data_IF_904498097518
#
_entry.id   IF_904498097518
#
_cell.length_a   1.000
_cell.length_b   1.000
_cell.length_c   1.000
_cell.angle_alpha   90.00
_cell.angle_beta   90.00
_cell.angle_gamma   90.00
#
_symmetry.space_group_name_H-M   'P 1'
#
loop_
_entity.id
_entity.type
_entity.pdbx_description
1 polymer ?
#
# COMPACT_ATOMS: atom_id res chain seq x y z
N UNK A 1 -36.57 33.31 -86.98
CA UNK A 1 -37.83 32.95 -86.06
C UNK A 1 -37.55 33.33 -84.78
N UNK A 2 -37.15 34.32 -84.16
CA UNK A 2 -38.02 35.50 -83.90
C UNK A 2 -38.87 34.61 -82.60
N UNK A 3 -38.79 34.56 -81.35
CA UNK A 3 -38.39 35.53 -80.08
C UNK A 3 -38.66 35.58 -78.98
N UNK A 4 -38.51 36.37 -78.20
CA UNK A 4 -38.98 37.23 -76.76
C UNK A 4 -39.95 36.14 -75.77
N UNK A 5 -39.31 35.66 -74.75
CA UNK A 5 -39.37 36.75 -73.43
C UNK A 5 -40.98 36.77 -73.00
N UNK A 6 -41.29 36.86 -71.70
CA UNK A 6 -41.80 37.45 -70.69
C UNK A 6 -43.25 37.36 -70.29
N UNK A 7 -43.77 36.76 -69.19
CA UNK A 7 -44.82 37.99 -68.64
C UNK A 7 -45.71 37.11 -67.68
N UNK A 8 -45.91 37.79 -66.54
CA UNK A 8 -47.16 37.71 -65.67
C UNK A 8 -48.00 36.64 -65.35
N UNK A 9 -47.97 36.61 -63.70
CA UNK A 9 -48.63 37.29 -62.73
C UNK A 9 -49.02 36.64 -61.48
N UNK A 10 -48.46 36.89 -60.96
CA UNK A 10 -49.00 36.68 -59.09
C UNK A 10 -48.99 37.84 -58.86
N UNK A 11 -49.88 38.72 -58.14
CA UNK A 11 -50.55 39.62 -57.43
C UNK A 11 -51.44 39.24 -56.54
N UNK A 12 -52.00 39.86 -55.82
CA UNK A 12 -52.67 40.01 -54.43
C UNK A 12 -53.15 38.65 -53.37
N UNK A 13 -53.35 38.26 -52.59
CA UNK A 13 -52.65 38.72 -51.31
C UNK A 13 -51.83 38.93 -50.38
N UNK A 14 -51.12 39.68 -49.79
CA UNK A 14 -51.75 40.75 -48.52
C UNK A 14 -51.50 39.73 -47.77
N UNK A 15 -50.54 40.07 -46.46
CA UNK A 15 -49.35 41.53 -46.25
C UNK A 15 -48.57 41.04 -45.15
N UNK A 16 -47.65 41.10 -45.30
CA UNK A 16 -46.30 42.24 -44.74
C UNK A 16 -45.91 41.26 -43.34
N UNK A 17 -45.22 40.57 -42.65
CA UNK A 17 -43.43 41.05 -42.81
C UNK A 17 -43.26 41.90 -41.82
N UNK A 18 -42.26 41.42 -41.16
CA UNK A 18 -41.00 41.63 -40.53
C UNK A 18 -40.03 41.39 -39.27
N UNK A 19 -39.47 40.54 -39.20
CA UNK A 19 -37.81 40.81 -39.09
C UNK A 19 -37.46 41.61 -38.04
N UNK A 20 -36.12 41.36 -37.23
CA UNK A 20 -35.03 40.89 -37.12
C UNK A 20 -34.54 40.53 -35.83
N UNK A 21 -33.50 40.09 -36.11
CA UNK A 21 -32.89 39.27 -34.58
C UNK A 21 -32.22 40.66 -34.18
N UNK A 22 -32.04 40.98 -32.62
CA UNK A 22 -30.58 40.76 -31.78
C UNK A 22 -30.65 41.09 -30.47
N UNK A 23 -29.90 40.47 -29.47
CA UNK A 23 -29.30 40.91 -28.11
C UNK A 23 -30.06 41.46 -26.96
N UNK A 24 -30.32 41.14 -26.22
CA UNK A 24 -29.20 42.03 -24.97
C UNK A 24 -31.07 41.74 -23.64
N UNK A 25 -30.12 41.85 -22.50
CA UNK A 25 -30.04 42.23 -21.10
C UNK A 25 -31.31 41.93 -20.26
N UNK A 26 -31.18 41.79 -18.81
CA UNK A 26 -32.19 41.74 -17.54
C UNK A 26 -32.76 42.97 -17.60
N UNK A 27 -34.33 42.96 -16.92
CA UNK A 27 -34.73 44.14 -16.69
C UNK A 27 -35.78 43.23 -15.40
N UNK A 28 -35.80 43.68 -14.71
CA UNK A 28 -36.59 43.49 -13.21
C UNK A 28 -38.22 43.35 -13.15
N UNK A 29 -39.23 42.92 -13.39
CA UNK A 29 -40.67 42.88 -13.15
C UNK A 29 -40.86 43.28 -11.48
N UNK A 30 -41.96 44.42 -11.48
CA UNK A 30 -42.47 45.39 -10.71
C UNK A 30 -43.03 44.30 -9.43
N UNK A 31 -42.63 44.32 -8.35
CA UNK A 31 -43.59 43.99 -6.97
C UNK A 31 -44.75 45.07 -6.73
N UNK A 32 -46.24 44.21 -6.90
CA UNK A 32 -47.02 45.30 -6.49
C UNK A 32 -46.98 44.72 -4.99
N UNK A 33 -47.68 45.74 -3.95
CA UNK A 33 -48.44 45.59 -2.79
C UNK A 33 -49.50 45.49 -2.63
N UNK A 34 -50.04 44.81 -1.83
CA UNK A 34 -51.71 44.78 -1.10
C UNK A 34 -51.40 44.93 0.22
N UNK A 35 -52.43 45.71 0.54
CA UNK A 35 -52.77 46.06 1.86
C UNK A 35 -54.06 45.69 2.42
N UNK A 36 -53.85 44.63 3.35
CA UNK A 36 -54.83 43.74 4.11
C UNK A 36 -55.26 44.11 5.40
N UNK A 37 -56.38 44.67 6.02
CA UNK A 37 -56.53 45.41 7.19
C UNK A 37 -56.57 44.38 8.33
N UNK A 38 -55.76 44.52 9.62
CA UNK A 38 -56.27 43.76 10.44
C UNK A 38 -57.35 44.23 12.11
N UNK A 39 -58.25 43.30 12.15
CA UNK A 39 -59.12 44.09 13.36
C UNK A 39 -58.29 44.06 14.93
N UNK A 40 -58.83 44.62 15.56
CA UNK A 40 -58.47 45.27 17.20
C UNK A 40 -58.67 44.29 17.92
N UNK A 41 -58.18 43.79 18.45
CA UNK A 41 -58.73 42.14 19.87
C UNK A 41 -58.49 41.10 19.93
N UNK A 42 -56.74 40.97 20.04
CA UNK A 42 -56.73 39.57 20.96
C UNK A 42 -55.03 39.29 20.88
N UNK A 43 -54.37 38.47 21.91
CA UNK A 43 -53.06 39.23 22.75
C UNK A 43 -52.24 38.79 21.48
N UNK A 44 -51.16 39.14 21.82
CA UNK A 44 -49.74 38.58 21.11
C UNK A 44 -48.88 38.23 22.00
N UNK A 45 -48.86 36.68 21.79
CA UNK A 45 -48.20 35.46 22.40
C UNK A 45 -48.56 34.45 22.14
N UNK A 46 -48.25 33.00 21.23
CA UNK A 46 -47.84 32.23 21.25
C UNK A 46 -48.80 31.42 19.92
N UNK A 47 -48.42 31.70 18.64
CA UNK A 47 -49.00 30.65 17.58
C UNK A 47 -47.56 30.80 16.00
N UNK A 48 -46.80 29.75 16.51
CA UNK A 48 -45.96 29.99 15.33
C UNK A 48 -46.45 29.13 13.86
N UNK A 49 -46.59 29.75 13.08
CA UNK A 49 -46.20 29.44 11.71
C UNK A 49 -46.05 30.90 10.73
N UNK A 50 -44.58 30.49 10.07
CA UNK A 50 -44.63 30.67 8.77
C UNK A 50 -44.55 31.97 7.79
N UNK A 51 -43.75 32.80 8.19
CA UNK A 51 -42.95 33.67 7.08
C UNK A 51 -41.06 34.11 7.31
N UNK A 52 -40.46 32.75 6.62
CA UNK A 52 -39.14 33.29 7.02
C UNK A 52 -38.38 33.03 5.26
N UNK A 53 -38.30 34.17 4.87
CA UNK A 53 -37.56 34.25 3.44
C UNK A 53 -36.19 34.04 4.33
N UNK A 54 -35.14 34.46 3.56
CA UNK A 54 -33.70 34.07 3.68
C UNK A 54 -32.68 34.41 4.36
N UNK A 55 -33.14 35.01 5.44
CA UNK A 55 -32.54 35.92 6.56
C UNK A 55 -32.49 34.96 7.33
N UNK A 56 -33.06 34.06 7.72
CA UNK A 56 -33.07 32.17 8.86
C UNK A 56 -31.75 31.63 8.00
N UNK A 57 -31.75 31.25 7.16
CA UNK A 57 -30.98 30.53 6.13
C UNK A 57 -29.05 30.88 6.40
N UNK A 58 -29.28 32.34 6.22
CA UNK A 58 -28.13 33.10 6.30
C UNK A 58 -27.45 32.90 8.13
N UNK A 59 -28.22 33.17 9.30
CA UNK A 59 -28.01 33.29 10.17
C UNK A 59 -27.53 31.70 10.73
N UNK A 60 -28.41 31.01 10.10
CA UNK A 60 -27.58 29.68 10.43
C UNK A 60 -26.70 29.53 9.67
N UNK A 61 -26.40 29.48 8.33
CA UNK A 61 -25.11 29.70 7.57
C UNK A 61 -24.21 29.96 8.05
N UNK A 62 -23.89 31.22 8.88
CA UNK A 62 -23.01 32.29 9.91
C UNK A 62 -22.57 31.68 10.81
N UNK A 63 -23.86 30.79 11.51
CA UNK A 63 -23.21 29.78 12.83
C UNK A 63 -22.77 28.75 12.46
N UNK A 64 -23.15 28.17 11.63
CA UNK A 64 -22.22 26.88 11.11
C UNK A 64 -20.64 27.65 10.84
N UNK A 65 -20.70 28.20 9.74
CA UNK A 65 -19.42 28.72 9.60
C UNK A 65 -18.31 28.87 10.70
N UNK A 66 -19.02 29.63 11.73
CA UNK A 66 -18.12 30.22 13.29
C UNK A 66 -18.14 29.20 13.90
N UNK A 67 -18.88 27.84 14.11
CA UNK A 67 -18.83 26.64 14.25
C UNK A 67 -17.35 26.01 13.47
N UNK A 68 -17.65 26.05 12.46
CA UNK A 68 -16.35 24.88 11.84
C UNK A 68 -15.43 25.93 12.07
N UNK A 69 -15.25 27.59 11.79
CA UNK A 69 -13.57 28.48 12.28
C UNK A 69 -13.33 27.63 13.54
N UNK A 70 -14.11 27.47 14.25
CA UNK A 70 -13.75 27.31 15.73
C UNK A 70 -13.33 25.60 16.46
N UNK A 71 -13.92 24.72 15.63
CA UNK A 71 -13.18 23.19 14.98
C UNK A 71 -12.15 23.41 14.52
N UNK A 72 -11.89 24.36 13.12
CA UNK A 72 -10.36 24.52 12.62
C UNK A 72 -9.15 24.84 14.12
N UNK A 73 -9.49 25.86 14.09
CA UNK A 73 -8.98 26.43 14.91
C UNK A 73 -8.52 25.55 16.16
N UNK A 74 -9.14 24.56 16.61
CA UNK A 74 -8.90 23.57 17.74
C UNK A 74 -7.97 22.63 17.54
N UNK A 75 -8.01 22.24 16.09
CA UNK A 75 -7.35 21.19 15.23
C UNK A 75 -5.96 22.18 14.83
N UNK A 76 -5.95 22.96 14.83
CA UNK A 76 -4.52 23.47 14.36
C UNK A 76 -4.09 24.16 15.71
N UNK A 77 -4.51 24.26 17.18
CA UNK A 77 -3.69 24.28 18.19
C UNK A 77 -3.16 22.72 18.86
N UNK A 78 -3.99 22.07 18.87
CA UNK A 78 -3.19 20.17 18.51
C UNK A 78 -2.44 20.22 17.60
N UNK A 79 -2.26 20.59 16.56
CA UNK A 79 -1.26 20.56 15.34
C UNK A 79 -0.14 21.24 15.67
N UNK A 80 -0.34 22.23 16.27
CA UNK A 80 1.04 23.33 16.86
C UNK A 80 1.56 22.64 18.58
N UNK A 81 0.74 22.04 18.89
CA UNK A 81 0.90 20.88 20.44
C UNK A 81 2.14 20.12 19.90
N UNK A 82 1.54 19.16 19.03
CA UNK A 82 2.05 17.57 18.40
C UNK A 82 3.82 18.58 17.71
N UNK A 83 3.48 19.74 17.06
CA UNK A 83 4.97 20.44 16.51
C UNK A 83 5.60 20.56 17.45
N UNK A 84 5.56 20.95 18.10
CA UNK A 84 6.32 21.54 19.46
C UNK A 84 7.11 20.24 19.75
N UNK A 85 6.33 19.10 20.13
CA UNK A 85 6.47 18.23 21.16
C UNK A 85 7.66 17.08 20.21
N UNK A 86 7.21 17.03 18.78
CA UNK A 86 8.24 16.41 17.70
C UNK A 86 9.38 16.99 18.07
N UNK A 87 9.16 18.73 18.03
CA UNK A 87 10.41 19.86 17.68
C UNK A 87 11.21 19.48 18.62
N UNK A 88 10.66 19.38 20.36
CA UNK A 88 11.38 19.07 21.14
C UNK A 88 12.40 17.57 20.99
N UNK A 89 11.53 16.62 21.01
CA UNK A 89 12.06 15.41 20.78
C UNK A 89 13.08 15.17 19.66
N UNK A 90 13.43 15.94 18.66
CA UNK A 90 14.09 15.78 17.48
C UNK A 90 15.29 16.78 18.12
N UNK A 91 15.31 17.75 18.66
CA UNK A 91 16.42 19.03 19.12
C UNK A 91 16.64 17.89 20.42
N UNK A 92 16.58 16.52 21.61
CA UNK A 92 17.34 15.85 22.18
C UNK A 92 18.13 14.92 21.24
N UNK A 93 17.33 14.39 19.59
CA UNK A 93 17.94 13.50 18.52
C UNK A 93 19.28 14.03 18.50
N UNK A 94 18.85 15.66 18.54
CA UNK A 94 20.39 16.40 17.53
C UNK A 94 21.03 16.84 18.31
N UNK A 95 20.94 17.07 19.75
CA UNK A 95 22.10 16.91 21.08
C UNK A 95 22.39 15.78 20.98
N UNK A 96 22.26 14.82 20.83
CA UNK A 96 23.21 13.37 20.42
C UNK A 96 24.25 13.25 19.51
N UNK A 97 23.72 14.17 17.86
CA UNK A 97 24.44 13.65 16.84
C UNK A 97 25.46 14.78 16.86
N UNK A 98 25.81 15.32 17.89
CA UNK A 98 26.92 16.20 16.93
C UNK A 98 28.01 16.21 17.76
N UNK A 99 29.72 16.33 17.41
CA UNK A 99 30.91 16.32 18.12
C UNK A 99 30.92 17.98 18.61
N UNK A 100 31.39 17.44 19.98
CA UNK A 100 31.52 18.78 20.73
C UNK A 100 33.20 19.18 20.88
N UNK A 101 33.71 20.41 20.17
CA UNK A 101 35.28 21.11 20.23
C UNK A 101 34.82 21.85 21.88
N UNK A 102 36.26 22.06 21.93
CA UNK A 102 36.75 22.40 23.70
C UNK A 102 36.52 23.85 24.33
N UNK A 103 36.40 23.77 25.66
CA UNK A 103 36.51 25.07 26.27
C UNK A 103 35.79 25.49 27.81
N UNK A 104 36.28 25.57 28.67
CA UNK A 104 35.84 24.91 30.49
C UNK A 104 35.41 25.84 31.40
N UNK A 105 35.07 25.33 32.51
CA UNK A 105 34.91 26.20 33.30
C UNK A 105 33.41 25.51 34.38
N UNK A 106 33.58 25.11 35.42
CA UNK A 106 32.51 25.12 36.84
C UNK A 106 32.66 23.62 37.54
N UNK A 107 33.33 23.65 39.04
CA UNK A 107 33.26 23.17 39.71
C UNK A 107 31.01 22.95 40.57
N UNK A 108 30.53 21.43 41.31
CA UNK A 108 31.38 20.84 42.49
C UNK A 108 30.29 19.36 42.33
N UNK A 109 29.93 19.27 43.09
CA UNK A 109 29.79 17.64 42.59
C UNK A 109 28.48 16.81 43.36
N UNK A 110 28.06 15.68 42.88
CA UNK A 110 27.26 14.63 43.16
C UNK A 110 27.04 13.34 42.90
N UNK A 111 27.41 12.08 43.29
CA UNK A 111 27.03 10.72 44.07
C UNK A 111 26.31 10.24 42.74
N UNK A 112 27.11 9.23 42.12
CA UNK A 112 26.64 7.73 42.22
C UNK A 112 25.30 7.19 41.37
N UNK A 113 25.37 7.00 40.06
CA UNK A 113 25.65 5.55 40.01
C UNK A 113 25.33 4.42 38.31
N UNK A 114 26.26 3.70 38.41
CA UNK A 114 26.17 2.34 37.05
C UNK A 114 25.39 2.98 35.82
N UNK A 115 26.46 1.55 35.45
CA UNK A 115 25.77 1.21 33.66
C UNK A 115 25.49 1.67 32.66
N UNK A 116 26.85 1.85 31.86
CA UNK A 116 26.90 2.14 30.22
C UNK A 116 28.40 2.91 30.06
N UNK A 117 29.61 2.50 29.57
CA UNK A 117 29.67 2.35 28.07
C UNK A 117 31.30 1.76 27.78
N UNK A 118 30.98 0.62 27.27
CA UNK A 118 31.96 0.35 26.33
C UNK A 118 32.64 1.13 25.20
N UNK A 119 34.05 1.34 24.70
CA UNK A 119 34.62 1.47 23.69
C UNK A 119 34.90 2.95 23.31
N UNK A 120 36.01 3.79 24.21
CA UNK A 120 36.92 4.50 23.57
C UNK A 120 38.37 4.12 24.44
N UNK A 121 38.95 3.30 23.73
CA UNK A 121 40.28 2.72 23.94
C UNK A 121 41.43 2.54 23.16
N UNK A 122 40.14 2.96 21.77
CA UNK A 122 41.25 2.49 20.57
C UNK A 122 41.78 3.90 19.79
N UNK A 123 41.74 5.04 20.18
CA UNK A 123 41.93 5.99 19.28
C UNK A 123 43.17 7.03 20.19
N UNK A 124 42.96 6.96 21.28
CA UNK A 124 44.12 7.25 22.33
C UNK A 124 45.90 6.47 21.82
N UNK A 125 45.66 5.39 21.82
CA UNK A 125 46.85 4.48 21.62
C UNK A 125 47.18 4.91 20.39
N UNK A 126 46.79 5.08 19.41
CA UNK A 126 47.35 5.32 17.95
C UNK A 126 47.95 6.68 17.90
N UNK A 127 47.62 7.55 18.86
CA UNK A 127 48.12 9.19 18.73
C UNK A 127 49.15 8.99 19.29
N UNK A 128 49.57 8.33 20.68
CA UNK A 128 50.39 7.75 21.47
C UNK A 128 51.90 7.24 20.95
N UNK A 129 51.18 5.73 20.27
CA UNK A 129 52.39 5.49 19.05
C UNK A 129 52.92 6.05 18.31
N UNK A 130 52.10 7.45 17.79
CA UNK A 130 52.79 8.37 16.71
C UNK A 130 53.75 9.27 17.40
N UNK A 131 53.77 9.71 18.49
CA UNK A 131 54.34 10.43 18.93
C UNK A 131 55.97 10.19 19.22
N UNK A 132 55.21 8.69 19.94
CA UNK A 132 56.60 7.81 20.28
C UNK A 132 57.64 6.98 19.73
N UNK A 133 57.04 7.11 18.32
CA UNK A 133 58.14 6.20 17.26
C UNK A 133 58.50 7.81 16.41
N UNK A 134 57.92 9.35 16.64
CA UNK A 134 58.47 10.35 16.31
C UNK A 134 59.81 10.57 16.97
N UNK A 135 60.15 10.23 18.35
CA UNK A 135 60.48 10.88 19.53
C UNK A 135 62.08 9.61 19.34
N UNK A 136 61.72 8.67 18.95
CA UNK A 136 62.54 7.57 19.10
C UNK A 136 63.37 7.79 17.12
N UNK A 137 62.51 8.12 16.62
CA UNK A 137 63.08 8.50 15.25
C UNK A 137 64.53 10.04 15.26
N UNK A 138 63.88 10.85 16.14
CA UNK A 138 64.70 11.69 16.61
C UNK A 138 66.03 10.95 17.56
N UNK A 139 65.73 10.31 18.73
CA UNK A 139 66.87 9.38 18.83
C UNK A 139 67.38 8.95 18.63
N UNK A 140 67.18 8.03 17.34
CA UNK A 140 68.34 7.24 16.36
C UNK A 140 69.59 8.33 15.73
N UNK A 141 68.02 9.24 15.03
CA UNK A 141 69.39 10.06 14.02
C UNK A 141 70.46 10.80 14.90
N UNK A 142 70.02 11.30 16.54
CA UNK A 142 70.95 11.76 17.05
C UNK A 142 72.36 11.02 17.88
N UNK A 143 71.84 9.69 17.95
CA UNK A 143 72.62 8.25 18.21
C UNK A 143 73.39 8.18 17.32
N UNK A 144 73.24 8.53 15.96
CA UNK A 144 73.92 8.05 14.69
C UNK A 144 75.05 8.87 14.58
N UNK A 145 74.83 10.70 15.11
CA UNK A 145 75.59 11.43 14.81
C UNK A 145 76.71 11.40 16.09
N UNK A 146 76.27 10.51 17.09
CA UNK A 146 77.85 10.35 17.79
C UNK A 146 78.43 8.98 17.46
N UNK A 147 77.90 8.39 16.58
CA UNK A 147 78.74 6.91 16.43
C UNK A 147 79.88 7.19 15.02
N UNK A 148 79.80 8.19 14.38
CA UNK A 148 81.10 8.46 13.52
C UNK A 148 82.22 9.34 14.16
N UNK A 149 82.59 9.78 15.41
CA UNK A 149 83.94 9.64 15.95
C UNK A 149 84.46 8.75 16.83
N UNK A 150 84.94 7.84 16.01
CA UNK A 150 86.22 6.36 16.60
C UNK A 150 86.11 5.90 17.82
N UNK A 151 85.63 5.01 17.78
CA UNK A 151 86.79 3.33 18.47
C UNK A 151 87.06 3.20 19.59
N UNK A 152 86.70 2.22 20.00
CA UNK A 152 86.66 0.48 19.55
C UNK A 152 86.86 -0.81 21.17
N UNK A 153 86.19 -1.04 21.34
CA UNK A 153 86.40 -1.90 22.52
C UNK A 153 85.23 -2.43 23.52
N UNK A 154 84.62 -1.53 24.06
CA UNK A 154 83.50 -1.55 25.21
C UNK A 154 81.80 -1.91 24.78
N UNK A 155 81.58 -1.99 23.72
CA UNK A 155 80.13 -1.71 23.18
C UNK A 155 79.53 -3.54 22.84
N UNK A 156 80.68 -4.61 22.59
CA UNK A 156 80.84 -5.59 22.59
C UNK A 156 79.77 -6.34 23.94
N UNK A 157 80.47 -6.11 24.79
CA UNK A 157 80.27 -7.01 26.26
C UNK A 157 78.87 -6.36 26.37
N UNK A 158 78.48 -5.28 26.43
CA UNK A 158 76.98 -4.92 26.91
C UNK A 158 76.28 -5.36 25.92
N UNK A 159 76.24 -5.13 24.77
CA UNK A 159 75.40 -5.73 23.83
C UNK A 159 75.39 -7.65 23.70
N UNK A 160 75.69 -8.28 24.39
CA UNK A 160 76.25 -9.94 24.64
C UNK A 160 75.56 -10.01 26.13
N UNK A 161 75.39 -9.17 26.98
CA UNK A 161 75.18 -9.12 28.41
C UNK A 161 73.69 -8.97 28.14
N UNK A 162 73.49 -7.88 27.29
CA UNK A 162 72.15 -7.73 27.20
C UNK A 162 71.06 -8.86 26.45
N UNK A 163 71.48 -9.44 25.57
CA UNK A 163 70.58 -10.47 24.30
C UNK A 163 70.80 -11.20 25.50
N UNK A 164 72.30 -12.02 26.15
CA UNK A 164 71.78 -13.64 27.28
C UNK A 164 70.67 -13.22 28.20
N UNK A 165 70.27 -11.93 28.67
CA UNK A 165 69.36 -11.29 29.59
C UNK A 165 67.76 -11.34 29.17
N UNK A 166 67.70 -10.88 27.66
CA UNK A 166 66.43 -10.85 26.91
C UNK A 166 66.03 -13.03 27.01
N UNK A 167 67.15 -13.36 26.07
CA UNK A 167 66.88 -14.97 25.95
C UNK A 167 66.61 -15.50 27.41
N UNK A 168 66.97 -15.13 28.28
CA UNK A 168 66.67 -15.95 29.94
C UNK A 168 64.66 -15.45 29.88
N UNK A 169 64.65 -14.44 29.90
CA UNK A 169 63.53 -13.72 29.95
C UNK A 169 62.68 -14.20 29.17
N UNK A 170 62.82 -14.50 27.93
CA UNK A 170 62.08 -15.06 26.80
C UNK A 170 61.77 -16.61 27.40
N UNK A 171 62.38 -17.21 27.99
CA UNK A 171 62.34 -18.67 28.44
C UNK A 171 61.83 -18.78 29.43
N UNK A 172 61.70 -17.82 30.52
CA UNK A 172 61.12 -17.74 31.83
C UNK A 172 59.62 -17.01 31.25
N UNK A 173 59.44 -16.34 29.95
CA UNK A 173 57.79 -16.22 30.12
C UNK A 173 57.34 -17.32 29.21
N UNK A 174 57.72 -18.25 28.47
CA UNK A 174 57.71 -19.04 27.64
C UNK A 174 57.49 -20.38 28.53
N UNK A 175 58.12 -20.47 29.56
CA UNK A 175 57.95 -20.98 31.08
C UNK A 175 56.93 -21.19 31.49
N UNK A 176 56.62 -19.70 31.77
CA UNK A 176 55.05 -19.43 32.25
C UNK A 176 54.34 -19.12 31.68
N UNK A 177 54.09 -19.44 30.18
CA UNK A 177 52.67 -19.42 29.64
C UNK A 177 52.69 -21.21 29.53
N UNK A 178 53.36 -21.81 28.81
CA UNK A 178 53.26 -23.31 29.55
C UNK A 178 52.53 -24.00 30.23
N UNK A 179 53.20 -23.24 31.47
CA UNK A 179 52.33 -23.55 33.06
C UNK A 179 50.63 -23.06 33.24
N UNK A 180 50.39 -21.69 32.31
CA UNK A 180 49.32 -21.10 32.35
C UNK A 180 48.15 -22.24 31.23
N UNK A 181 49.01 -22.90 30.24
CA UNK A 181 48.13 -23.45 29.63
C UNK A 181 47.66 -25.00 30.11
N UNK A 182 48.40 -25.47 31.14
CA UNK A 182 47.91 -26.64 31.62
C UNK A 182 47.33 -26.43 33.12
N UNK A 183 47.32 -25.02 33.66
CA UNK A 183 46.45 -24.96 34.71
C UNK A 183 45.38 -24.45 34.73
N UNK A 184 44.58 -23.98 33.76
CA UNK A 184 42.76 -23.88 33.59
C UNK A 184 41.84 -24.94 32.92
N UNK A 185 41.40 -25.33 34.57
CA UNK A 185 40.13 -25.91 34.29
C UNK A 185 39.05 -25.42 33.94
N UNK A 186 38.88 -24.97 32.84
CA UNK A 186 38.02 -23.88 32.12
C UNK A 186 37.55 -24.08 30.46
N UNK A 187 38.85 -24.12 29.92
CA UNK A 187 39.06 -24.39 28.12
C UNK A 187 38.01 -25.09 27.71
N UNK A 188 37.92 -26.24 28.25
CA UNK A 188 37.04 -27.22 27.34
C UNK A 188 36.02 -27.05 27.21
N UNK A 189 35.14 -26.30 28.40
CA UNK A 189 33.62 -26.09 28.48
C UNK A 189 33.33 -24.58 27.64
N UNK A 190 34.52 -23.22 27.04
CA UNK A 190 34.07 -22.69 26.25
C UNK A 190 34.10 -22.97 24.94
N UNK A 191 34.99 -24.01 24.76
CA UNK A 191 35.04 -24.55 23.09
C UNK A 191 34.44 -25.63 23.09
N UNK A 192 33.58 -26.25 24.04
CA UNK A 192 32.39 -26.87 23.91
C UNK A 192 31.09 -26.10 23.74
N UNK A 193 30.95 -25.11 24.50
CA UNK A 193 30.07 -23.99 24.33
C UNK A 193 29.95 -23.22 23.15
N UNK A 194 30.86 -23.17 22.68
CA UNK A 194 31.59 -22.41 21.07
C UNK A 194 31.12 -23.38 19.84
N UNK A 195 31.49 -24.99 20.18
CA UNK A 195 31.37 -25.96 18.97
C UNK A 195 29.97 -26.11 19.36
N UNK A 196 28.91 -25.89 20.22
CA UNK A 196 27.67 -26.13 20.28
C UNK A 196 26.63 -24.94 19.72
N UNK A 197 27.43 -23.63 19.64
CA UNK A 197 26.73 -22.43 19.02
C UNK A 197 26.87 -22.80 17.36
N UNK A 198 28.07 -22.92 17.41
CA UNK A 198 28.46 -23.46 15.29
C UNK A 198 27.36 -23.66 15.37
N UNK A 199 27.53 -25.27 15.78
CA UNK A 199 26.15 -26.77 15.63
C UNK A 199 25.20 -25.97 15.19
N UNK A 200 24.78 -25.44 16.18
CA UNK A 200 23.03 -24.54 16.18
C UNK A 200 23.41 -23.61 15.20
N UNK A 201 24.08 -23.20 14.96
CA UNK A 201 24.44 -22.21 13.67
C UNK A 201 24.78 -22.70 12.43
N UNK A 202 24.62 -23.61 12.01
CA UNK A 202 25.13 -24.68 10.95
C UNK A 202 23.74 -25.22 10.68
N UNK A 203 22.98 -25.71 11.78
CA UNK A 203 21.74 -26.60 11.76
C UNK A 203 20.29 -25.26 11.37
N UNK A 204 20.35 -24.20 12.27
CA UNK A 204 19.59 -22.95 11.41
C UNK A 204 19.85 -22.70 10.30
N UNK A 205 21.29 -22.93 9.51
CA UNK A 205 21.42 -21.73 8.00
C UNK A 205 21.21 -23.07 7.32
N UNK A 206 21.38 -24.25 7.29
CA UNK A 206 21.05 -25.29 6.58
C UNK A 206 19.44 -25.41 6.53
N UNK A 207 18.61 -25.57 7.86
CA UNK A 207 16.84 -25.45 7.85
C UNK A 207 16.70 -23.79 7.04
N UNK A 208 17.17 -22.46 7.35
CA UNK A 208 17.01 -21.54 6.57
C UNK A 208 17.14 -21.84 4.78
N UNK A 209 18.12 -22.58 4.66
CA UNK A 209 18.70 -22.76 3.07
C UNK A 209 17.47 -24.12 2.62
N UNK A 210 17.27 -24.75 3.35
CA UNK A 210 15.85 -25.57 3.16
C UNK A 210 14.68 -25.41 2.58
N UNK A 211 13.96 -24.20 3.88
CA UNK A 211 13.45 -23.27 3.45
C UNK A 211 12.89 -22.32 2.59
N UNK A 212 14.36 -21.88 2.40
CA UNK A 212 14.85 -21.15 0.99
C UNK A 212 14.11 -22.12 -0.42
N UNK A 213 15.37 -23.02 -0.16
CA UNK A 213 14.60 -24.31 -1.73
C UNK A 213 13.02 -24.88 -1.45
N UNK A 214 12.73 -24.71 -0.42
CA UNK A 214 10.87 -25.19 -0.50
C UNK A 214 9.91 -23.96 -1.21
N UNK A 215 10.93 -22.69 -1.33
CA UNK A 215 9.83 -21.45 -1.79
C UNK A 215 9.94 -21.58 -3.28
N UNK A 216 11.07 -22.27 -3.86
CA UNK A 216 11.10 -22.85 -5.20
C UNK A 216 10.16 -23.51 -5.95
N UNK A 217 9.69 -24.98 -4.97
CA UNK A 217 8.78 -25.86 -5.12
C UNK A 217 7.48 -25.56 -4.50
N UNK A 218 7.12 -24.86 -4.14
CA UNK A 218 5.41 -24.71 -3.91
C UNK A 218 4.54 -24.02 -4.89
N UNK A 219 3.69 -24.62 -5.17
CA UNK A 219 2.73 -24.13 -5.98
C UNK A 219 1.96 -22.48 -5.52
N UNK A 220 2.46 -21.58 -6.84
CA UNK A 220 2.38 -20.40 -5.98
C UNK A 220 0.69 -19.41 -6.07
N UNK A 221 -0.21 -20.56 -6.82
CA UNK A 221 -1.25 -20.26 -6.95
C UNK A 221 -2.15 -21.32 -6.38
N UNK A 222 -2.23 -22.12 -5.41
CA UNK A 222 -2.67 -22.94 -4.86
C UNK A 222 -2.98 -22.45 -3.33
N UNK A 223 -3.64 -20.81 -3.26
CA UNK A 223 -4.20 -20.58 -1.88
C UNK A 223 -5.60 -19.44 -2.58
N UNK A 224 -6.18 -19.01 -1.35
CA UNK A 224 -7.69 -18.81 -0.96
C UNK A 224 -7.09 -17.25 -0.14
N UNK A 225 -7.61 -16.14 -0.41
CA UNK A 225 -8.15 -15.30 0.37
C UNK A 225 -9.51 -15.43 1.01
N UNK A 226 -9.26 -14.73 2.35
CA UNK A 226 -10.46 -14.72 2.92
C UNK A 226 -10.67 -13.26 3.37
N UNK A 227 -12.07 -12.90 3.24
CA UNK A 227 -13.00 -11.56 3.99
C UNK A 227 -13.60 -11.57 4.84
N UNK A 228 -13.48 -11.97 5.89
CA UNK A 228 -14.29 -12.69 7.20
C UNK A 228 -15.29 -11.59 7.74
N UNK A 229 -15.07 -9.91 7.08
CA UNK A 229 -16.17 -9.19 7.99
C UNK A 229 -16.29 -8.13 6.83
N UNK A 230 -17.35 -7.01 6.89
CA UNK A 230 -17.41 -6.07 5.99
C UNK A 230 -16.55 -5.07 6.66
N UNK A 231 -15.90 -4.60 5.89
CA UNK A 231 -14.56 -3.06 6.36
C UNK A 231 -14.35 -2.17 5.06
N UNK A 232 -13.95 -1.05 5.11
CA UNK A 232 -13.86 0.14 4.06
C UNK A 232 -11.96 0.13 3.77
N UNK A 233 -11.10 -0.92 3.95
CA UNK A 233 -9.62 -0.93 4.33
C UNK A 233 -9.38 -2.71 3.93
N UNK A 234 -9.95 -3.72 4.36
CA UNK A 234 -9.43 -5.26 3.69
C UNK A 234 -9.55 -5.23 2.45
N UNK A 235 -8.59 -5.47 1.76
CA UNK A 235 -8.53 -5.52 -0.08
C UNK A 235 -7.53 -6.73 -0.36
N UNK A 236 -7.56 -6.57 -1.43
CA UNK A 236 -6.29 -7.10 -2.08
C UNK A 236 -5.94 -6.68 -3.67
N UNK A 237 -4.56 -5.98 -4.17
CA UNK A 237 -5.05 -5.36 -5.47
C UNK A 237 -4.23 -6.34 -6.37
N UNK A 238 -4.32 -6.20 -7.17
CA UNK A 238 -3.40 -6.59 -8.49
C UNK A 238 -2.15 -6.09 -8.40
N UNK A 239 -0.70 -6.46 -8.77
CA UNK A 239 0.66 -5.80 -8.76
C UNK A 239 0.31 -4.93 -10.47
N UNK A 240 -0.28 -5.50 -11.79
CA UNK A 240 -0.23 -5.50 -13.32
C UNK A 240 -1.82 -5.23 -13.03
N UNK A 241 -2.23 -3.69 -14.21
CA UNK A 241 -3.12 -3.49 -14.57
C UNK A 241 -3.26 -4.47 -15.66
N UNK A 242 -4.77 -4.51 -16.41
CA UNK A 242 -5.74 -4.56 -17.04
C UNK A 242 -5.08 -4.02 -18.62
N UNK A 243 -4.13 -4.94 -20.28
CA UNK A 243 -4.77 -4.02 -20.94
C UNK A 243 -5.97 -3.39 -22.02
N UNK A 244 -5.80 -2.97 -22.57
CA UNK A 244 -6.74 -2.27 -23.44
C UNK A 244 -8.05 -3.86 -24.26
N UNK A 245 -9.06 -4.30 -23.97
CA UNK A 245 -9.55 -5.12 -24.23
C UNK A 245 -11.27 -5.50 -24.69
N UNK A 246 -11.68 -5.47 -25.84
CA UNK A 246 -12.46 -5.80 -26.98
C UNK A 246 -13.38 -6.69 -26.74
N UNK A 247 -12.71 -8.06 -25.94
CA UNK A 247 -13.64 -9.30 -26.01
C UNK A 247 -12.69 -9.47 -24.03
N UNK A 248 -13.72 -10.35 -22.96
CA UNK A 248 -12.53 -10.93 -22.16
C UNK A 248 -13.46 -11.91 -21.77
N UNK A 249 -12.81 -12.86 -20.71
CA UNK A 249 -13.30 -13.43 -19.87
C UNK A 249 -12.97 -13.34 -18.45
N UNK A 250 -13.77 -13.72 -17.52
CA UNK A 250 -13.27 -13.40 -16.22
C UNK A 250 -14.08 -14.81 -15.53
N UNK A 251 -13.05 -15.45 -14.60
CA UNK A 251 -13.03 -16.96 -13.85
C UNK A 251 -12.93 -16.65 -12.51
N UNK A 252 -13.63 -17.16 -11.98
CA UNK A 252 -13.26 -17.11 -10.25
C UNK A 252 -13.48 -18.25 -9.36
N UNK A 253 -13.20 -18.54 -8.64
CA UNK A 253 -13.90 -19.27 -7.53
C UNK A 253 -14.27 -18.79 -5.75
N UNK A 254 -15.44 -18.99 -5.73
CA UNK A 254 -16.12 -18.08 -4.48
C UNK A 254 -16.91 -18.95 -3.39
N UNK A 255 -16.70 -18.56 -2.36
CA UNK A 255 -17.54 -18.76 -1.73
C UNK A 255 -18.18 -17.86 -0.32
N UNK A 256 -19.22 -18.24 -0.41
CA UNK A 256 -19.83 -17.20 0.71
C UNK A 256 -21.32 -17.31 1.38
N UNK A 257 -21.65 -17.08 2.62
CA UNK A 257 -22.61 -17.30 3.29
C UNK A 257 -23.33 -15.73 3.60
N UNK A 258 -23.07 -14.99 3.00
CA UNK A 258 -23.09 -13.59 3.66
C UNK A 258 -24.82 -13.18 3.34
N UNK A 259 -25.23 -12.64 3.71
CA UNK A 259 -26.52 -11.82 3.98
C UNK A 259 -26.73 -10.57 4.20
N UNK A 260 -27.59 -9.52 3.39
CA UNK A 260 -28.43 -9.89 2.39
C UNK A 260 -27.56 -10.26 0.35
N UNK A 261 -26.47 -10.22 0.66
CA UNK A 261 -25.65 -10.07 -0.61
C UNK A 261 -24.33 -10.35 -0.17
N UNK A 262 -23.50 -10.68 -1.27
CA UNK A 262 -22.15 -11.09 -0.85
C UNK A 262 -20.89 -9.91 -0.36
N UNK A 263 -21.50 -8.88 -1.52
CA UNK A 263 -20.47 -7.58 -1.48
C UNK A 263 -20.00 -8.32 -2.89
N UNK A 264 -18.37 -6.86 -2.68
CA UNK A 264 -18.15 -7.05 -4.25
C UNK A 264 -16.24 -8.03 -4.50
N UNK A 265 -16.62 -9.27 -5.17
CA UNK A 265 -15.36 -9.69 -5.15
C UNK A 265 -14.22 -8.99 -5.79
N UNK A 266 -14.63 -7.99 -6.86
CA UNK A 266 -13.72 -7.76 -7.71
C UNK A 266 -14.34 -5.91 -7.96
N UNK A 267 -13.57 -5.25 -8.24
CA UNK A 267 -13.86 -4.07 -8.72
C UNK A 267 -12.45 -3.79 -9.91
N UNK A 268 -12.53 -3.22 -11.24
CA UNK A 268 -11.24 -2.18 -11.54
C UNK A 268 -11.74 -0.94 -12.10
N UNK A 269 -11.01 0.35 -11.65
CA UNK A 269 -11.19 1.29 -12.14
C UNK A 269 -10.50 1.86 -12.63
N UNK A 270 -10.50 2.48 -13.57
CA UNK A 270 -9.69 3.89 -14.48
C UNK A 270 -9.79 5.03 -14.10
N UNK A 271 -8.93 5.98 -14.24
CA UNK A 271 -9.19 7.35 -14.12
C UNK A 271 -10.43 7.95 -15.14
N UNK A 272 -11.02 8.71 -14.15
CA UNK A 272 -12.34 9.06 -14.83
C UNK A 272 -13.26 8.19 -15.34
N UNK A 273 -13.59 7.02 -14.82
CA UNK A 273 -14.63 5.66 -15.27
C UNK A 273 -14.13 5.07 -13.49
N UNK A 274 -14.65 5.25 -12.26
CA UNK A 274 -14.51 3.81 -10.71
C UNK A 274 -15.14 2.76 -11.33
N UNK A 275 -16.36 2.28 -12.47
CA UNK A 275 -17.11 1.30 -12.23
C UNK A 275 -16.78 1.08 -13.71
N UNK A 276 -15.19 0.77 -14.07
CA UNK A 276 -14.78 0.00 -15.48
C UNK A 276 -15.82 -0.98 -15.72
N UNK A 277 -15.43 -1.94 -14.68
CA UNK A 277 -15.50 -3.14 -14.51
C UNK A 277 -15.37 -3.57 -13.15
N UNK A 278 -16.95 -4.35 -12.68
CA UNK A 278 -17.31 -4.59 -11.44
C UNK A 278 -18.42 -5.87 -11.06
N UNK A 279 -17.63 -6.72 -9.93
CA UNK A 279 -18.76 -7.75 -9.87
C UNK A 279 -18.97 -7.61 -8.44
N UNK A 280 -20.53 -7.38 -8.17
CA UNK A 280 -20.77 -7.01 -6.92
C UNK A 280 -22.67 -7.84 -6.65
N UNK A 281 -22.56 -8.28 -5.51
CA UNK A 281 -24.06 -8.32 -5.03
C UNK A 281 -24.31 -7.48 -3.62
N UNK A 282 -25.14 -6.30 -3.57
CA UNK A 282 -25.73 -5.77 -2.80
C UNK A 282 -26.75 -5.77 -2.40
N UNK A 283 -27.31 -5.62 -0.87
CA UNK A 283 -28.85 -5.14 -0.67
C UNK A 283 -29.66 -6.68 -1.02
N UNK A 284 -30.51 -6.38 -1.53
CA UNK A 284 -31.50 -7.35 -1.89
C UNK A 284 -31.07 -7.78 -3.35
N UNK A 285 -30.55 -7.01 -4.00
CA UNK A 285 -30.40 -7.20 -5.83
C UNK A 285 -29.99 -8.35 -5.75
N UNK A 286 -30.02 -8.94 -6.69
CA UNK A 286 -28.83 -10.27 -7.17
C UNK A 286 -27.63 -9.80 -7.98
N UNK A 287 -26.87 -10.61 -7.83
CA UNK A 287 -25.46 -10.52 -8.39
C UNK A 287 -25.94 -9.52 -9.69
N UNK A 288 -24.44 -8.62 -9.75
CA UNK A 288 -25.16 -7.67 -10.68
C UNK A 288 -23.14 -7.53 -11.46
N UNK A 289 -22.97 -7.10 -12.63
CA UNK A 289 -21.90 -6.93 -13.83
C UNK A 289 -22.10 -5.62 -13.96
N UNK A 290 -21.29 -5.08 -14.14
CA UNK A 290 -20.85 -3.79 -14.24
C UNK A 290 -19.81 -3.76 -15.74
N UNK A 291 -20.38 -2.72 -16.43
CA UNK A 291 -18.95 -2.50 -17.48
C UNK A 291 -19.00 -1.18 -17.88
N UNK A 292 -18.12 0.29 -17.87
CA UNK A 292 -18.57 1.32 -18.12
C UNK A 292 -19.92 2.14 -17.21
N UNK A 293 -20.19 1.73 -15.56
CA UNK A 293 -21.27 1.95 -15.10
C UNK A 293 -22.43 1.60 -15.71
N UNK A 294 -22.84 0.20 -16.85
CA UNK A 294 -23.67 -0.08 -17.50
C UNK A 294 -24.15 -1.47 -16.73
N UNK A 295 -25.47 -1.97 -16.68
CA UNK A 295 -25.42 -2.98 -15.20
C UNK A 295 -26.10 -4.76 -16.20
N UNK A 296 -25.39 -5.64 -15.58
CA UNK A 296 -25.84 -6.50 -16.27
C UNK A 296 -26.81 -7.44 -15.22
N UNK A 297 -27.56 -8.24 -15.17
CA UNK A 297 -28.03 -8.45 -13.66
C UNK A 297 -27.92 -10.25 -13.69
N UNK A 298 -27.09 -11.15 -13.55
CA UNK A 298 -26.52 -12.25 -13.62
C UNK A 298 -27.51 -13.12 -12.39
N UNK A 299 -27.68 -14.37 -13.10
CA UNK A 299 -28.46 -15.51 -11.93
C UNK A 299 -27.39 -16.06 -11.34
N UNK A 300 -26.83 -15.88 -10.71
CA UNK A 300 -26.11 -16.84 -10.10
C UNK A 300 -26.54 -17.03 -8.54
N UNK A 301 -26.25 -17.97 -7.89
CA UNK A 301 -27.20 -18.30 -6.63
C UNK A 301 -25.90 -19.18 -5.72
N UNK A 302 -24.91 -18.34 -4.80
CA UNK A 302 -24.30 -18.51 -4.23
C UNK A 302 -23.95 -18.27 -2.66
N UNK A 303 -25.08 -17.92 -2.24
CA UNK A 303 -25.03 -17.71 -0.87
C UNK A 303 -25.19 -18.92 0.05
N UNK A 304 -24.64 -20.20 -0.61
CA UNK A 304 -25.70 -21.08 0.33
C UNK A 304 -24.12 -21.75 1.25
N UNK A 305 -22.94 -21.09 1.58
CA UNK A 305 -21.73 -20.82 1.93
C UNK A 305 -21.33 -22.49 1.39
N UNK A 306 -21.18 -22.78 0.12
CA UNK A 306 -20.34 -23.76 -0.65
C UNK A 306 -19.17 -23.17 -2.03
N UNK A 307 -18.63 -23.72 -2.13
CA UNK A 307 -17.45 -23.25 -3.35
C UNK A 307 -18.08 -23.39 -4.34
N UNK A 308 -18.08 -22.27 -5.28
CA UNK A 308 -18.71 -22.22 -6.81
C UNK A 308 -17.84 -21.49 -7.73
N UNK A 309 -17.50 -22.00 -8.67
CA UNK A 309 -17.43 -21.26 -9.92
C UNK A 309 -17.87 -20.87 -10.74
N UNK A 310 -17.48 -19.75 -10.86
CA UNK A 310 -18.45 -18.25 -11.69
C UNK A 310 -17.47 -17.80 -12.90
N UNK A 311 -17.67 -18.10 -13.95
CA UNK A 311 -16.96 -16.97 -15.50
C UNK A 311 -18.31 -16.49 -16.02
N UNK A 312 -17.81 -15.12 -16.29
CA UNK A 312 -18.45 -14.70 -17.11
C UNK A 312 -17.37 -14.17 -18.10
N UNK A 313 -18.22 -14.09 -19.82
CA UNK A 313 -17.37 -13.99 -20.82
C UNK A 313 -18.03 -12.24 -21.44
N UNK A 314 -17.65 -11.73 -21.95
CA UNK A 314 -18.34 -10.67 -22.52
C UNK A 314 -17.28 -9.82 -23.97
N UNK A 315 -18.06 -9.32 -24.67
CA UNK A 315 -17.15 -8.79 -25.98
C UNK A 315 -18.01 -7.52 -26.19
N UNK A 316 -17.36 -5.98 -26.94
CA UNK A 316 -17.61 -5.23 -27.26
C UNK A 316 -18.74 -5.08 -28.51
N UNK A 317 -18.52 -6.05 -29.26
CA UNK A 317 -19.74 -6.39 -30.09
C UNK A 317 -20.99 -6.83 -30.21
N UNK A 318 -22.13 -5.91 -29.74
CA UNK A 318 -23.73 -5.85 -29.20
C UNK A 318 -23.46 -5.82 -27.87
N UNK A 319 -22.12 -6.27 -27.01
CA UNK A 319 -22.17 -5.95 -25.02
C UNK A 319 -22.59 -7.32 -24.95
N UNK A 320 -22.63 -8.45 -25.75
CA UNK A 320 -22.86 -9.88 -25.77
C UNK A 320 -22.22 -10.23 -24.21
N UNK A 321 -23.01 -11.26 -23.60
CA UNK A 321 -22.25 -11.80 -22.24
C UNK A 321 -22.90 -12.56 -22.08
N UNK A 322 -21.91 -13.62 -21.45
CA UNK A 322 -23.02 -15.24 -21.22
C UNK A 322 -21.96 -15.35 -19.10
N UNK A 323 -22.52 -15.89 -18.84
CA UNK A 323 -22.62 -16.37 -17.27
C UNK A 323 -22.61 -17.25 -17.20
N UNK A 324 -21.78 -18.17 -16.42
CA UNK A 324 -21.63 -19.63 -16.36
C UNK A 324 -21.14 -19.82 -14.56
N UNK A 325 -22.15 -20.98 -13.95
CA UNK A 325 -22.03 -21.48 -12.73
C UNK A 325 -21.27 -22.92 -12.94
N UNK A 326 -20.48 -23.16 -11.95
CA UNK A 326 -20.13 -24.57 -12.33
C UNK A 326 -19.61 -25.20 -13.31
N UNK A 327 -19.15 -24.41 -14.47
CA UNK A 327 -18.99 -25.09 -15.60
C UNK A 327 -20.04 -25.06 -16.82
N UNK A 328 -21.47 -24.39 -16.01
CA UNK A 328 -22.92 -24.68 -16.55
C UNK A 328 -23.19 -22.79 -17.47
N UNK A 329 -24.01 -22.84 -18.38
CA UNK A 329 -24.41 -21.53 -18.58
C UNK A 329 -25.76 -21.54 -18.18
N UNK A 330 -25.35 -20.54 -16.91
CA UNK A 330 -27.01 -19.57 -16.37
C UNK A 330 -27.63 -18.63 -17.05
N UNK A 331 -27.20 -18.10 -17.88
CA UNK A 331 -27.73 -16.55 -17.94
C UNK A 331 -26.91 -16.31 -19.56
N UNK A 332 -27.54 -15.36 -20.38
CA UNK A 332 -26.40 -14.73 -21.06
C UNK A 332 -27.88 -13.30 -21.50
N UNK A 333 -27.19 -12.56 -22.27
CA UNK A 333 -27.85 -11.20 -22.84
C UNK A 333 -26.84 -10.18 -23.91
N UNK A 334 -27.49 -9.40 -24.24
CA UNK A 334 -26.55 -8.12 -25.15
C UNK A 334 -26.91 -6.51 -24.74
N UNK A 335 -26.62 -5.59 -25.11
CA UNK A 335 -25.99 -4.32 -25.06
C UNK A 335 -25.89 -3.99 -23.67
N UNK A 336 -25.06 -4.64 -23.04
CA UNK A 336 -24.19 -4.55 -22.00
C UNK A 336 -23.17 -3.31 -22.50
N UNK A 337 -22.49 -2.21 -22.53
CA UNK A 337 -21.77 -1.25 -22.63
C UNK A 337 -21.23 -1.45 -24.03
N UNK A 338 -22.14 -1.83 -25.48
CA UNK A 338 -22.21 -2.06 -26.70
C UNK A 338 -20.78 -1.24 -27.27
N UNK A 339 -19.53 -1.93 -27.91
CA UNK A 339 -18.56 -0.31 -28.43
C UNK A 339 -17.60 -0.18 -27.60
N UNK A 340 -17.95 0.01 -26.56
CA UNK A 340 -17.14 0.47 -25.12
C UNK A 340 -15.84 -1.01 -25.04
N UNK A 341 -14.64 -0.84 -25.70
CA UNK A 341 -12.82 -1.44 -24.94
C UNK A 341 -13.38 -1.30 -23.62
N UNK A 342 -12.85 -1.84 -22.59
CA UNK A 342 -11.80 -1.99 -21.33
C UNK A 342 -10.86 -0.93 -21.37
N UNK A 343 -11.07 -0.24 -20.73
CA UNK A 343 -9.59 1.31 -20.63
C UNK A 343 -8.36 0.34 -19.93
N UNK A 344 -6.88 0.47 -20.69
CA UNK A 344 -6.29 -0.20 -19.93
C UNK A 344 -5.58 0.68 -18.85
N UNK A 345 -4.61 0.35 -18.21
CA UNK A 345 -3.73 1.27 -16.94
C UNK A 345 -4.53 1.41 -15.85
N UNK A 346 -5.90 0.57 -15.73
CA UNK A 346 -6.63 0.98 -14.40
C UNK A 346 -5.94 0.10 -12.75
N UNK A 347 -6.69 -0.10 -12.17
CA UNK A 347 -6.38 -0.59 -10.78
C UNK A 347 -7.30 -1.61 -10.50
N UNK A 348 -7.03 -2.93 -10.53
CA UNK A 348 -7.75 -4.04 -9.93
C UNK A 348 -7.62 -4.58 -8.77
N UNK A 349 -9.18 -4.62 -7.99
CA UNK A 349 -9.01 -4.85 -6.41
C UNK A 349 -10.11 -5.57 -6.33
N UNK A 350 -9.60 -6.72 -4.83
CA UNK A 350 -10.38 -7.83 -5.10
C UNK A 350 -11.04 -7.68 -3.57
N UNK A 351 -12.17 -7.76 -3.12
CA UNK A 351 -12.76 -7.75 -2.28
C UNK A 351 -13.39 -6.11 -2.10
N UNK A 352 -13.40 -5.00 -2.93
CA UNK A 352 -14.33 -3.68 -2.74
C UNK A 352 -14.04 -3.45 -3.60
N UNK A 353 -15.50 -2.41 -4.24
CA UNK A 353 -15.76 -1.60 -4.81
C UNK A 353 -15.23 -0.85 -4.68
N UNK A 354 -14.86 0.42 -5.86
CA UNK A 354 -14.23 1.58 -5.88
C UNK A 354 -14.88 2.51 -6.55
N UNK A 355 -14.94 4.04 -5.80
CA UNK A 355 -15.66 5.08 -5.68
C UNK A 355 -14.31 6.09 -6.40
N UNK A 356 -13.03 5.84 -6.04
CA UNK A 356 -11.97 6.13 -7.03
C UNK A 356 -10.85 5.41 -7.21
N UNK A 357 -9.84 5.75 -7.94
CA UNK A 357 -8.95 5.00 -8.29
C UNK A 357 -8.21 4.21 -7.15
N UNK A 358 -8.54 3.33 -7.15
CA UNK A 358 -7.85 2.15 -6.13
C UNK A 358 -7.90 2.21 -4.28
N UNK A 359 -9.10 3.39 -4.34
CA UNK A 359 -9.72 3.48 -3.19
C UNK A 359 -11.25 3.75 -2.99
N UNK A 360 -11.69 4.75 -2.03
CA UNK A 360 -13.03 5.11 -1.84
C UNK A 360 -13.85 4.14 -1.59
N UNK A 361 -13.25 3.25 -0.92
CA UNK A 361 -14.30 2.17 -0.52
C UNK A 361 -15.21 2.20 0.64
N UNK A 362 -16.59 1.52 0.50
CA UNK A 362 -17.67 1.58 1.48
C UNK A 362 -17.92 -0.09 1.85
N UNK A 363 -17.70 0.10 3.24
CA UNK A 363 -17.99 -1.38 3.57
C UNK A 363 -19.15 -1.73 3.77
N UNK A 364 -20.37 -0.90 3.20
CA UNK A 364 -21.31 -2.01 3.00
C UNK A 364 -21.20 -2.78 1.92
N UNK A 365 -20.80 -2.00 0.82
CA UNK A 365 -20.35 -3.24 -0.55
C UNK A 365 -19.29 -4.29 -0.52
N UNK A 366 -18.53 -3.77 0.93
CA UNK A 366 -16.81 -4.90 1.02
C UNK A 366 -17.36 -6.74 0.72
N UNK A 367 -16.64 -7.28 -0.04
CA UNK A 367 -17.31 -8.48 -0.17
C UNK A 367 -16.64 -9.07 1.54
N UNK A 368 -17.32 -10.03 1.24
CA UNK A 368 -17.35 -11.34 2.66
C UNK A 368 -17.07 -12.41 2.33
N UNK A 369 -16.45 -13.23 2.42
CA UNK A 369 -16.53 -14.80 2.47
C UNK A 369 -15.18 -15.38 1.35
N UNK A 370 -14.66 -16.01 1.49
CA UNK A 370 -13.67 -16.74 0.42
C UNK A 370 -13.76 -16.65 -1.39
N UNK A 371 -12.33 -16.57 -1.74
CA UNK A 371 -12.12 -16.20 -2.89
C UNK A 371 -10.82 -17.14 -3.15
N UNK A 372 -10.82 -17.51 -4.69
CA UNK A 372 -9.59 -18.06 -5.26
C UNK A 372 -9.34 -18.07 -6.74
N UNK A 373 -8.36 -18.27 -7.45
CA UNK A 373 -8.32 -18.74 -8.84
C UNK A 373 -8.95 -17.54 -9.68
N UNK A 374 -8.94 -16.40 -8.93
CA UNK A 374 -9.42 -15.53 -10.44
C UNK A 374 -8.30 -15.03 -11.78
N UNK A 375 -8.79 -15.38 -12.54
CA UNK A 375 -7.88 -15.40 -13.56
C UNK A 375 -8.85 -14.20 -14.77
N UNK A 376 -8.23 -13.47 -15.30
CA UNK A 376 -8.49 -12.71 -16.70
C UNK A 376 -7.92 -13.24 -18.31
N UNK A 377 -9.06 -13.29 -19.18
CA UNK A 377 -8.24 -13.42 -20.42
C UNK A 377 -8.89 -12.29 -21.09
N UNK A 378 -8.18 -12.38 -22.29
CA UNK A 378 -8.67 -10.95 -23.12
C UNK A 378 -9.21 -11.87 -24.62
N UNK A 379 -9.48 -12.28 -24.23
CA UNK A 379 -10.70 -13.21 -25.47
C UNK A 379 -11.56 -14.00 -24.33
N UNK A 380 -13.18 -14.20 -25.67
CA UNK A 380 -14.24 -15.24 -24.97
C UNK A 380 -13.84 -16.64 -25.18
N UNK A 381 -13.80 -17.11 -23.54
CA UNK A 381 -13.46 -18.38 -23.85
C UNK A 381 -14.51 -19.46 -24.10
N UNK A 382 -14.90 -20.42 -24.57
CA UNK A 382 -15.79 -21.78 -25.37
C UNK A 382 -15.94 -22.40 -23.84
N UNK A 383 -16.99 -22.60 -23.71
CA UNK A 383 -18.05 -23.75 -22.90
C UNK A 383 -17.01 -25.03 -22.44
N UNK A 384 -16.36 -25.70 -23.46
CA UNK A 384 -15.36 -26.48 -22.85
C UNK A 384 -14.29 -26.47 -22.30
N UNK A 385 -13.79 -25.16 -23.04
CA UNK A 385 -12.25 -24.41 -21.64
C UNK A 385 -12.78 -24.09 -20.08
N UNK A 386 -14.16 -22.92 -20.38
CA UNK A 386 -14.87 -23.00 -19.23
C UNK A 386 -15.37 -24.43 -17.96
N UNK A 387 -16.09 -25.44 -18.84
CA UNK A 387 -16.37 -26.58 -18.10
C UNK A 387 -14.47 -27.19 -17.89
N UNK A 388 -13.98 -27.02 -17.80
CA UNK A 388 -12.44 -27.89 -17.73
C UNK A 388 -12.07 -27.00 -16.70
N UNK A 389 -11.98 -25.53 -16.70
CA UNK A 389 -11.64 -24.77 -15.16
C UNK A 389 -12.27 -25.59 -14.10
N UNK A 390 -14.13 -25.59 -14.23
CA UNK A 390 -14.84 -25.32 -13.59
C UNK A 390 -14.47 -26.78 -12.76
N UNK A 391 -14.26 -28.18 -13.35
CA UNK A 391 -13.94 -29.39 -12.96
C UNK A 391 -12.11 -29.25 -12.75
N UNK A 392 -11.48 -28.20 -13.13
CA UNK A 392 -9.97 -28.50 -12.53
C UNK A 392 -9.35 -29.63 -13.11
N UNK A 393 -9.97 -29.87 -14.77
CA UNK A 393 -8.93 -30.67 -15.74
C UNK A 393 -7.67 -29.85 -16.11
N UNK A 394 -6.76 -30.74 -15.88
CA UNK A 394 -5.23 -30.12 -16.47
C UNK A 394 -5.44 -29.62 -17.85
N UNK A 395 -6.48 -29.65 -18.53
CA UNK A 395 -6.52 -28.63 -20.03
C UNK A 395 -7.30 -27.69 -19.66
N UNK A 396 -7.43 -27.11 -18.51
CA UNK A 396 -7.63 -25.55 -18.15
C UNK A 396 -6.79 -24.67 -18.28
N UNK A 397 -7.18 -23.93 -19.62
CA UNK A 397 -6.35 -22.54 -20.11
C UNK A 397 -5.87 -21.65 -18.96
N UNK A 398 -4.64 -21.07 -19.11
CA UNK A 398 -4.21 -20.25 -17.87
C UNK A 398 -4.73 -18.97 -18.24
N UNK A 399 -4.77 -18.15 -17.08
CA UNK A 399 -5.33 -16.80 -17.58
C UNK A 399 -4.18 -15.77 -18.09
N UNK A 400 -4.45 -15.25 -19.53
CA UNK A 400 -3.26 -14.76 -20.16
C UNK A 400 -3.07 -13.10 -19.85
N UNK A 401 -4.10 -12.34 -19.50
CA UNK A 401 -4.30 -11.13 -18.75
C UNK A 401 -4.26 -10.67 -17.31
N UNK A 402 -4.33 -11.91 -16.54
CA UNK A 402 -4.19 -12.19 -14.86
C UNK A 402 -4.42 -13.32 -14.66
N UNK A 403 -3.22 -13.86 -14.14
CA UNK A 403 -3.15 -15.13 -13.34
C UNK A 403 -3.17 -15.26 -12.32
N UNK A 404 -3.80 -15.99 -11.43
CA UNK A 404 -4.00 -16.14 -10.14
C UNK A 404 -2.59 -16.66 -9.66
N UNK A 405 -1.32 -15.88 -9.07
CA UNK A 405 -0.67 -16.14 -8.41
C UNK A 405 -0.18 -15.36 -7.27
N UNK A 406 0.66 -15.77 -6.15
CA UNK A 406 0.94 -14.94 -4.99
C UNK A 406 1.50 -13.92 -5.55
N UNK A 407 2.69 -13.59 -6.55
CA UNK A 407 3.16 -12.71 -7.21
C UNK A 407 2.83 -11.28 -7.53
N UNK A 408 1.46 -11.94 -7.83
CA UNK A 408 0.50 -11.00 -8.39
C UNK A 408 -0.30 -10.26 -8.02
N UNK A 409 -0.47 -10.16 -6.55
CA UNK A 409 -1.33 -9.84 -5.50
C UNK A 409 -0.88 -9.15 -4.53
N UNK A 410 -1.18 -8.10 -3.87
CA UNK A 410 -0.70 -7.66 -2.72
C UNK A 410 -1.86 -7.20 -1.61
N UNK A 411 -1.98 -7.75 -0.46
CA UNK A 411 -3.04 -7.85 0.10
C UNK A 411 -2.52 -6.65 1.24
N UNK A 412 -3.83 -6.16 1.75
CA UNK A 412 -3.91 -4.93 2.92
C UNK A 412 -5.06 -5.25 3.59
N UNK A 413 -4.57 -4.55 4.84
CA UNK A 413 -5.97 -4.44 5.82
C UNK A 413 -6.18 -5.85 6.56
N UNK A 414 -5.62 -6.43 6.43
CA UNK A 414 -5.59 -8.15 7.04
C UNK A 414 -6.35 -8.88 6.49
N UNK A 415 -6.87 -9.01 5.47
CA UNK A 415 -7.12 -9.94 4.55
C UNK A 415 -6.23 -11.31 4.88
N UNK A 416 -6.59 -12.21 5.02
CA UNK A 416 -5.96 -13.46 5.76
C UNK A 416 -5.46 -14.40 4.27
N UNK A 417 -4.79 -15.09 3.96
CA UNK A 417 -4.34 -15.92 3.08
C UNK A 417 -4.33 -17.72 3.57
N UNK A 418 -4.79 -18.51 2.52
CA UNK A 418 -5.06 -20.02 3.55
C UNK A 418 -4.60 -20.60 2.04
N UNK A 419 -4.34 -22.01 2.15
CA UNK A 419 -3.74 -22.91 0.96
C UNK A 419 -5.13 -23.52 0.44
N UNK A 420 -5.25 -23.38 -0.47
CA UNK A 420 -6.64 -23.81 -1.30
C UNK A 420 -6.32 -24.89 -2.68
N UNK A 421 -6.88 -25.93 -2.76
CA UNK A 421 -6.61 -26.73 -3.78
C UNK A 421 -8.33 -27.17 -4.39
N UNK A 422 -8.36 -26.42 -5.33
CA UNK A 422 -9.79 -26.37 -5.67
C UNK A 422 -10.76 -28.02 -6.58
N UNK A 423 -11.66 -28.34 -6.77
CA UNK A 423 -12.04 -29.53 -6.87
C UNK A 423 -11.59 -30.71 -5.82
N UNK A 424 -10.95 -30.66 -5.02
CA UNK A 424 -10.73 -31.46 -3.87
C UNK A 424 -11.80 -32.06 -2.92
N UNK A 425 -12.26 -33.29 -2.88
CA UNK A 425 -13.88 -33.60 -2.26
C UNK A 425 -13.27 -33.37 -1.14
N UNK A 426 -14.25 -32.75 -0.56
CA UNK A 426 -14.16 -32.64 1.44
C UNK A 426 -14.68 -34.16 1.73
N UNK A 427 -12.95 -34.53 2.02
CA UNK A 427 -13.40 -36.04 3.03
C UNK A 427 -14.38 -36.18 3.88
#
# INVERSE_FOLDING_TARGET
MTGAMAGFSWKLFLLSSLLVVESSAQDFGQTQFICTSVPKDMDLCTASMQNSGPAEDLKTTIIQLRETVLQQKETIVNQKETIRELTSKLSRCESQSLPAAAGPGGRRPGSKNTMGDVSRGTTETLAQLGQTLQTLKQRLENLEQYSRGNNSAQSNSLKDLLQNKIDDMERQVLSRVNTLEESKPGARNESEQRNRVESTLTSLHHRITDLEKDKDGRPTDKFQLTFPLRTNYMYAKAKMSLPEMYSFSVCLWIKSNASPGVGTPFSYAVPGQANELVLIEWGNNPMEFLINDKVAKLPFLINDGKWHHLCITWTTRDGMWEAYQDGVLRGNGENLAPYHPIKPDGVLVLGQEQDTLGGGFDATQAFVGELAHLNIWNKKLSMAEIYNLATCNSKAPAGNVFSWTENNIEIFGGATKWTFEPCRSLN
#
